data_IF_327269655305
#
_entry.id   IF_327269655305
#
_cell.length_a   1.000
_cell.length_b   1.000
_cell.length_c   1.000
_cell.angle_alpha   90.00
_cell.angle_beta   90.00
_cell.angle_gamma   90.00
#
_symmetry.space_group_name_H-M   'P 1'
#
loop_
_entity.id
_entity.type
_entity.pdbx_description
1 polymer ?
#
# COMPACT_ATOMS: atom_id res chain seq x y z
N UNK A 1 -2.37 -26.55 7.56
CA UNK A 1 -1.62 -27.31 6.07
C UNK A 1 -1.58 -28.36 5.96
N UNK A 2 -2.44 -29.04 5.06
CA UNK A 2 -3.05 -30.73 4.56
C UNK A 2 -1.26 -31.02 3.58
N UNK A 3 -0.65 -29.79 2.84
CA UNK A 3 0.44 -29.94 2.16
C UNK A 3 1.19 -28.96 1.49
N UNK A 4 2.25 -29.30 1.10
CA UNK A 4 3.29 -28.02 0.15
C UNK A 4 3.38 -28.37 -1.08
N UNK A 5 3.14 -27.41 -2.05
CA UNK A 5 3.52 -27.52 -3.49
C UNK A 5 4.75 -26.40 -3.52
N UNK A 6 6.08 -27.62 -4.28
CA UNK A 6 7.23 -26.40 -4.46
C UNK A 6 6.61 -25.99 -6.52
N UNK A 7 6.67 -24.80 -6.58
CA UNK A 7 6.53 -24.52 -8.19
C UNK A 7 7.44 -23.75 -8.77
N UNK A 8 7.75 -23.92 -9.96
CA UNK A 8 8.60 -23.63 -10.89
C UNK A 8 8.49 -22.82 -11.36
N UNK A 9 8.81 -21.75 -11.93
CA UNK A 9 8.24 -20.40 -13.09
C UNK A 9 9.56 -20.38 -13.43
N UNK A 10 9.48 -20.56 -14.90
CA UNK A 10 10.35 -19.74 -16.23
C UNK A 10 10.31 -18.27 -16.08
N UNK A 11 11.51 -17.90 -16.10
CA UNK A 11 11.68 -16.46 -16.53
C UNK A 11 11.44 -15.74 -17.79
N UNK A 12 10.00 -14.78 -17.90
CA UNK A 12 9.42 -14.92 -18.90
C UNK A 12 9.36 -13.78 -18.94
N UNK A 13 9.45 -12.80 -19.83
CA UNK A 13 8.45 -11.03 -20.18
C UNK A 13 7.61 -11.33 -19.38
N UNK A 14 6.17 -12.29 -19.19
CA UNK A 14 4.66 -12.46 -19.09
C UNK A 14 4.86 -12.94 -17.48
N UNK A 15 6.02 -13.51 -17.15
CA UNK A 15 5.69 -14.24 -15.87
C UNK A 15 6.70 -13.20 -14.59
N UNK A 16 7.61 -12.62 -14.85
CA UNK A 16 8.16 -11.71 -14.30
C UNK A 16 7.48 -10.73 -13.57
N UNK A 17 6.22 -10.14 -14.09
CA UNK A 17 5.61 -9.18 -13.49
C UNK A 17 4.78 -9.79 -12.24
N UNK A 18 4.40 -11.16 -12.15
CA UNK A 18 3.47 -11.71 -11.28
C UNK A 18 3.73 -12.44 -10.24
N UNK A 19 3.01 -12.14 -8.94
CA UNK A 19 3.37 -12.32 -7.89
C UNK A 19 2.84 -13.86 -7.52
N UNK A 20 3.54 -14.28 -6.64
CA UNK A 20 3.21 -16.09 -6.65
C UNK A 20 1.84 -16.38 -6.90
N UNK A 21 0.92 -15.65 -5.67
CA UNK A 21 -0.41 -15.92 -5.34
C UNK A 21 -1.43 -15.52 -6.90
N UNK A 22 -0.89 -14.95 -7.92
CA UNK A 22 -1.33 -14.94 -9.34
C UNK A 22 -1.36 -16.27 -9.85
N UNK A 23 -0.41 -17.45 -9.50
CA UNK A 23 -0.56 -18.57 -10.08
C UNK A 23 -1.48 -19.54 -9.75
N UNK A 24 -2.32 -19.96 -10.42
CA UNK A 24 -3.75 -20.06 -9.55
C UNK A 24 -3.43 -22.20 -10.08
N UNK A 25 -3.88 -22.67 -8.58
CA UNK A 25 -3.52 -24.15 -8.21
C UNK A 25 -3.75 -24.63 -9.67
N UNK A 26 -4.94 -24.33 -9.81
CA UNK A 26 -5.95 -25.06 -10.96
C UNK A 26 -5.11 -25.42 -12.50
N UNK A 27 -4.78 -23.80 -12.75
CA UNK A 27 -3.58 -23.84 -13.86
C UNK A 27 -2.51 -24.67 -13.95
N UNK A 28 -1.79 -24.50 -12.78
CA UNK A 28 -0.63 -25.33 -12.29
C UNK A 28 -0.81 -26.85 -12.42
N UNK A 29 -1.76 -27.53 -11.99
CA UNK A 29 -2.18 -28.91 -12.16
C UNK A 29 -2.86 -29.17 -13.29
N UNK A 30 -3.21 -28.57 -13.75
CA UNK A 30 -3.41 -28.64 -15.78
C UNK A 30 -2.78 -28.74 -16.06
N UNK A 31 -1.40 -27.95 -16.55
CA UNK A 31 0.03 -27.82 -16.82
C UNK A 31 0.88 -28.92 -17.07
N UNK A 32 0.48 -29.93 -16.55
CA UNK A 32 1.60 -31.38 -16.48
C UNK A 32 1.97 -31.71 -17.80
N UNK A 33 1.64 -31.19 -18.84
CA UNK A 33 2.09 -32.30 -20.14
C UNK A 33 2.60 -31.07 -21.51
N UNK A 34 1.80 -29.73 -21.03
CA UNK A 34 1.38 -29.32 -22.49
C UNK A 34 3.04 -28.27 -22.93
N UNK A 35 3.76 -27.61 -22.37
CA UNK A 35 4.09 -26.97 -22.23
C UNK A 35 5.83 -26.16 -21.50
N UNK A 36 6.81 -26.54 -21.98
CA UNK A 36 7.90 -26.73 -21.51
C UNK A 36 8.39 -24.91 -20.52
N UNK A 37 7.84 -23.84 -21.15
CA UNK A 37 7.69 -22.34 -20.96
C UNK A 37 6.85 -22.07 -19.76
N UNK A 38 5.76 -23.46 -19.39
CA UNK A 38 4.93 -23.16 -18.63
C UNK A 38 5.26 -23.10 -16.84
N UNK A 39 4.79 -22.38 -16.12
CA UNK A 39 5.09 -22.35 -14.82
C UNK A 39 4.62 -23.96 -14.86
N UNK A 40 4.84 -24.74 -13.49
CA UNK A 40 4.64 -25.81 -13.43
C UNK A 40 5.03 -26.68 -11.74
N UNK A 41 4.22 -27.23 -11.45
CA UNK A 41 4.48 -28.12 -9.72
C UNK A 41 5.80 -29.01 -10.27
N UNK A 42 6.82 -29.22 -9.39
CA UNK A 42 7.57 -29.95 -9.61
C UNK A 42 7.54 -31.03 -8.64
N UNK A 43 7.11 -30.71 -7.17
CA UNK A 43 6.98 -31.45 -6.31
C UNK A 43 5.66 -31.34 -5.56
N UNK A 44 5.21 -32.59 -5.03
CA UNK A 44 3.96 -32.09 -3.81
C UNK A 44 4.69 -32.83 -2.52
N UNK A 45 4.50 -32.30 -1.51
CA UNK A 45 4.78 -32.74 0.45
C UNK A 45 3.97 -32.75 0.86
N UNK A 46 3.83 -33.92 1.92
CA UNK A 46 2.52 -33.44 2.83
C UNK A 46 3.36 -32.88 3.96
N UNK A 47 2.46 -31.96 4.97
CA UNK A 47 3.41 -31.39 5.60
C UNK A 47 4.41 -31.79 6.79
N UNK A 48 4.62 -32.88 6.86
CA UNK A 48 5.26 -33.29 7.80
C UNK A 48 6.84 -34.20 7.02
N UNK A 49 7.02 -34.06 5.63
CA UNK A 49 7.79 -34.54 4.94
C UNK A 49 8.18 -33.69 3.71
N UNK A 50 8.85 -32.60 4.31
CA UNK A 50 8.67 -31.77 3.23
C UNK A 50 10.73 -31.78 3.69
N UNK A 51 11.63 -31.89 2.34
CA UNK A 51 12.78 -32.40 2.93
C UNK A 51 13.70 -30.92 2.83
N UNK A 52 14.68 -31.46 3.30
CA UNK A 52 15.29 -30.20 3.96
C UNK A 52 16.23 -29.40 2.77
N UNK A 53 16.90 -30.28 1.42
CA UNK A 53 17.46 -30.07 0.73
C UNK A 53 16.26 -30.86 -0.43
N UNK A 54 16.18 -30.27 -1.63
CA UNK A 54 15.41 -30.26 -2.46
C UNK A 54 16.32 -30.38 -4.23
N UNK A 55 16.85 -31.07 -5.12
CA UNK A 55 17.55 -31.16 -6.51
C UNK A 55 16.20 -30.79 -7.48
N UNK A 56 16.09 -29.59 -7.52
CA UNK A 56 15.67 -29.35 -8.32
C UNK A 56 16.07 -29.79 -9.91
N UNK A 57 15.58 -29.75 -11.15
CA UNK A 57 15.79 -30.30 -12.17
C UNK A 57 16.60 -31.49 -12.44
N UNK A 58 15.81 -32.62 -11.45
CA UNK A 58 16.33 -34.26 -11.46
C UNK A 58 15.81 -34.58 -12.71
N UNK A 59 14.50 -34.85 -13.15
CA UNK A 59 13.55 -35.55 -13.80
C UNK A 59 13.06 -36.33 -12.93
N UNK A 60 13.22 -36.64 -11.74
CA UNK A 60 11.92 -37.55 -10.93
C UNK A 60 10.57 -37.22 -10.77
N UNK A 61 9.78 -37.84 -10.14
CA UNK A 61 8.16 -37.87 -10.04
C UNK A 61 7.95 -37.88 -8.94
N UNK A 62 7.52 -36.69 -7.97
CA UNK A 62 6.88 -36.55 -6.42
C UNK A 62 5.35 -36.58 -6.37
N UNK A 63 4.96 -37.76 -5.61
CA UNK A 63 3.49 -37.28 -6.13
C UNK A 63 2.63 -36.91 -7.05
N UNK A 64 2.77 -37.01 -8.09
CA UNK A 64 1.47 -37.20 -9.15
C UNK A 64 2.61 -35.79 -9.80
N UNK A 65 3.04 -35.81 -9.41
CA UNK A 65 4.31 -34.16 -10.22
C UNK A 65 5.83 -34.90 -11.00
N UNK A 66 6.09 -33.93 -11.53
CA UNK A 66 7.04 -34.07 -12.43
C UNK A 66 8.24 -33.41 -12.26
N UNK A 67 8.98 -33.39 -11.95
CA UNK A 67 10.62 -32.09 -11.43
C UNK A 67 11.19 -32.36 -12.76
N UNK A 68 10.76 -31.22 -13.77
CA UNK A 68 11.59 -31.30 -15.14
C UNK A 68 13.01 -31.00 -15.00
N UNK A 69 13.76 -31.24 -15.96
CA UNK A 69 14.84 -31.04 -16.09
C UNK A 69 15.49 -29.29 -16.75
N UNK A 70 15.99 -29.07 -15.90
CA UNK A 70 16.34 -27.21 -16.17
C UNK A 70 16.93 -27.09 -17.46
N UNK A 71 16.74 -25.59 -18.05
CA UNK A 71 17.39 -26.06 -19.65
C UNK A 71 18.77 -25.05 -19.36
N UNK A 72 19.70 -24.85 -20.43
CA UNK A 72 20.92 -24.13 -20.27
C UNK A 72 20.89 -22.71 -20.54
N UNK A 73 21.06 -21.73 -20.27
CA UNK A 73 20.70 -20.45 -20.33
C UNK A 73 19.68 -20.06 -19.65
N UNK A 74 18.61 -20.52 -19.64
CA UNK A 74 17.34 -20.14 -19.14
C UNK A 74 17.72 -19.83 -17.49
N UNK A 75 16.70 -18.97 -16.74
CA UNK A 75 16.59 -18.66 -15.46
C UNK A 75 14.79 -19.37 -14.92
N UNK A 76 15.03 -19.41 -13.92
CA UNK A 76 13.86 -20.17 -12.90
C UNK A 76 13.64 -19.29 -11.55
N UNK A 77 12.64 -19.02 -11.59
CA UNK A 77 12.32 -18.50 -9.78
C UNK A 77 11.22 -20.12 -9.14
N UNK A 78 11.32 -20.17 -7.95
CA UNK A 78 10.86 -21.24 -7.40
C UNK A 78 9.90 -20.48 -6.20
N UNK A 79 8.94 -20.42 -5.53
CA UNK A 79 8.17 -20.72 -4.78
C UNK A 79 7.45 -21.92 -4.01
N UNK A 80 7.05 -21.65 -2.65
CA UNK A 80 6.35 -22.83 -1.92
C UNK A 80 5.24 -22.46 -1.68
N UNK A 81 3.96 -23.09 -1.85
CA UNK A 81 2.42 -22.43 -1.42
C UNK A 81 2.25 -24.50 -0.74
N UNK A 82 1.16 -23.09 0.29
CA UNK A 82 1.06 -24.35 1.35
C UNK A 82 -0.71 -24.42 1.36
N UNK A 83 -1.12 -25.34 1.53
CA UNK A 83 -2.50 -25.58 1.14
C UNK A 83 -3.29 -26.50 2.46
N UNK A 84 -4.34 -25.49 2.72
CA UNK A 84 -5.48 -26.51 3.73
C UNK A 84 -6.86 -26.82 3.49
N UNK A 85 -6.75 -28.33 3.61
CA UNK A 85 -7.80 -28.92 3.47
C UNK A 85 -9.10 -28.08 4.38
N UNK A 86 -9.75 -27.21 3.99
CA UNK A 86 -11.21 -26.72 4.27
C UNK A 86 -12.53 -27.55 3.23
N UNK A 87 -13.72 -27.87 3.86
CA UNK A 87 -14.66 -28.22 2.50
C UNK A 87 -15.10 -26.97 2.07
N UNK A 88 -14.85 -26.37 2.75
CA UNK A 88 -15.79 -24.89 1.68
C UNK A 88 -14.91 -24.05 0.50
N UNK A 89 -13.58 -24.19 1.04
CA UNK A 89 -12.92 -23.06 0.12
C UNK A 89 -11.17 -23.56 -0.19
N UNK A 90 -10.58 -23.51 -1.31
CA UNK A 90 -9.44 -23.93 -1.30
C UNK A 90 -8.35 -22.83 -0.73
N UNK A 91 -8.04 -22.68 -0.05
CA UNK A 91 -7.45 -21.89 1.08
C UNK A 91 -5.83 -22.00 0.94
N UNK A 92 -4.85 -21.26 0.31
CA UNK A 92 -3.40 -21.39 0.30
C UNK A 92 -2.98 -20.27 0.81
N UNK A 93 -1.67 -20.16 1.01
CA UNK A 93 -0.65 -19.10 1.35
C UNK A 93 0.76 -19.71 0.29
N UNK A 94 1.27 -18.61 0.04
CA UNK A 94 2.58 -19.00 -0.86
C UNK A 94 3.57 -18.10 -0.70
N UNK A 95 5.33 -18.22 -0.26
CA UNK A 95 6.07 -18.31 0.11
C UNK A 95 6.18 -16.63 -0.95
N UNK A 96 7.42 -15.48 -0.77
CA UNK A 96 7.62 -15.12 -1.64
C UNK A 96 8.43 -15.95 -2.54
N UNK A 97 9.12 -15.37 -4.33
CA UNK A 97 10.02 -16.03 -4.95
C UNK A 97 11.12 -15.69 -4.34
N UNK A 98 12.48 -16.59 -4.89
CA UNK A 98 13.26 -17.19 -4.46
C UNK A 98 13.89 -16.37 -5.13
N UNK A 99 15.41 -16.01 -5.30
CA UNK A 99 16.54 -15.29 -6.05
C UNK A 99 16.34 -16.28 -7.73
N UNK A 100 16.77 -15.52 -8.49
CA UNK A 100 16.94 -16.69 -10.35
C UNK A 100 17.54 -17.41 -10.28
N UNK A 101 17.05 -18.70 -10.33
CA UNK A 101 18.71 -20.03 -10.08
C UNK A 101 18.35 -20.02 -11.70
N UNK A 102 19.71 -20.73 -12.23
CA UNK A 102 20.37 -21.44 -13.66
C UNK A 102 21.48 -21.98 -13.33
N UNK A 103 21.30 -23.36 -14.46
CA UNK A 103 22.22 -23.95 -14.66
C UNK A 103 23.57 -23.41 -14.70
N UNK A 104 24.03 -22.45 -15.18
CA UNK A 104 25.43 -21.41 -15.23
C UNK A 104 25.59 -20.86 -13.81
N UNK A 105 24.54 -20.67 -12.94
CA UNK A 105 25.18 -20.10 -11.92
C UNK A 105 26.41 -20.43 -11.29
N UNK A 106 26.96 -20.00 -10.51
CA UNK A 106 28.27 -20.13 -9.78
C UNK A 106 27.87 -20.95 -8.56
N UNK A 107 28.78 -22.11 -8.58
CA UNK A 107 28.64 -22.73 -7.00
C UNK A 107 28.35 -22.26 -6.16
N UNK A 108 27.57 -22.50 -5.19
CA UNK A 108 27.39 -21.94 -3.66
C UNK A 108 29.17 -21.90 -3.09
N UNK A 109 29.66 -21.10 -2.67
CA UNK A 109 31.23 -21.37 -1.69
C UNK A 109 31.28 -22.44 -0.77
N UNK A 110 31.89 -23.44 -0.72
CA UNK A 110 32.26 -24.05 0.49
C UNK A 110 31.67 -23.83 1.61
N UNK A 111 30.54 -24.12 2.11
CA UNK A 111 29.98 -23.42 3.19
C UNK A 111 29.46 -24.47 4.27
N UNK A 112 28.25 -24.22 5.36
CA UNK A 112 27.51 -24.87 5.77
C UNK A 112 26.04 -24.63 5.39
N UNK A 113 25.80 -25.74 5.18
CA UNK A 113 24.24 -25.31 4.24
C UNK A 113 23.51 -24.54 4.90
N UNK A 114 22.74 -23.28 4.52
CA UNK A 114 21.59 -22.56 5.70
C UNK A 114 20.65 -23.48 6.78
N UNK A 115 21.05 -22.72 7.77
CA UNK A 115 20.05 -23.23 8.76
C UNK A 115 18.34 -23.03 8.30
N UNK A 116 17.52 -24.15 8.95
CA UNK A 116 16.31 -23.57 9.14
C UNK A 116 15.57 -22.35 9.83
N UNK A 117 15.49 -21.57 9.58
CA UNK A 117 14.45 -20.30 10.41
C UNK A 117 14.08 -21.20 11.69
N UNK A 118 14.41 -20.43 12.55
CA UNK A 118 13.83 -21.35 14.26
C UNK A 118 12.48 -20.74 14.14
N UNK A 119 11.78 -21.65 14.23
CA UNK A 119 9.97 -21.06 13.98
C UNK A 119 9.70 -20.52 15.54
N UNK A 120 10.78 -20.75 16.54
CA UNK A 120 10.28 -19.60 17.82
C UNK A 120 10.81 -18.90 18.31
N UNK A 121 11.21 -18.27 17.11
CA UNK A 121 11.57 -17.04 16.87
C UNK A 121 10.78 -16.22 15.98
N UNK A 122 10.29 -14.72 16.75
CA UNK A 122 9.49 -13.80 15.94
C UNK A 122 10.05 -13.49 14.73
N UNK A 123 9.75 -13.76 13.57
CA UNK A 123 10.25 -12.72 12.36
C UNK A 123 8.85 -11.66 12.16
N UNK A 124 9.23 -10.42 11.37
CA UNK A 124 8.60 -9.69 11.04
C UNK A 124 7.72 -9.59 9.93
N UNK A 125 7.58 -11.18 9.17
CA UNK A 125 6.88 -11.46 8.02
C UNK A 125 5.59 -11.59 8.19
N UNK A 126 4.88 -11.14 9.52
CA UNK A 126 3.78 -11.72 9.83
C UNK A 126 2.66 -11.04 8.91
N UNK A 127 1.97 -12.36 7.96
CA UNK A 127 1.07 -11.83 7.10
C UNK A 127 -0.20 -11.67 7.57
N UNK A 128 -0.67 -10.56 8.74
CA UNK A 128 -2.21 -10.40 9.08
C UNK A 128 -3.30 -11.09 8.30
N UNK A 129 -3.53 -12.31 8.38
CA UNK A 129 -4.68 -12.78 8.08
C UNK A 129 -5.85 -12.25 8.26
N UNK A 130 -6.31 -10.89 8.33
CA UNK A 130 -7.55 -10.89 8.66
C UNK A 130 -8.85 -11.49 8.12
N UNK A 131 -9.23 -12.59 8.76
CA UNK A 131 -10.52 -13.64 8.39
C UNK A 131 -11.44 -13.52 9.81
N UNK A 132 -11.98 -12.26 9.91
CA UNK A 132 -12.84 -12.16 10.72
C UNK A 132 -13.48 -10.48 10.99
N UNK A 133 -14.63 -10.29 9.69
CA UNK A 133 -15.05 -8.89 9.86
C UNK A 133 -16.54 -8.63 8.85
N UNK A 134 -16.77 -9.83 8.09
CA UNK A 134 -17.88 -9.56 7.26
C UNK A 134 -19.18 -9.49 7.67
N UNK A 135 -19.82 -9.85 9.03
CA UNK A 135 -21.13 -9.75 9.24
C UNK A 135 -21.49 -8.58 10.18
N UNK A 136 -20.41 -8.33 10.69
CA UNK A 136 -20.77 -6.98 11.12
C UNK A 136 -20.33 -5.50 11.30
N UNK A 137 -19.31 -5.61 10.43
CA UNK A 137 -18.95 -4.35 9.09
C UNK A 137 -20.12 -3.64 8.45
N UNK A 138 -21.33 -4.72 7.77
CA UNK A 138 -21.89 -4.00 7.06
C UNK A 138 -23.53 -2.97 8.33
N UNK A 139 -23.56 -3.32 9.59
CA UNK A 139 -24.37 -2.62 10.34
C UNK A 139 -24.21 -1.77 10.70
N UNK A 140 -22.50 -1.40 10.91
CA UNK A 140 -22.25 -0.14 11.36
C UNK A 140 -21.68 0.81 9.94
N UNK A 141 -22.10 0.42 9.08
CA UNK A 141 -21.80 1.24 7.58
C UNK A 141 -23.25 1.58 7.32
N UNK A 142 -24.25 0.76 7.20
CA UNK A 142 -25.46 1.21 6.98
C UNK A 142 -25.93 2.21 7.88
N UNK A 143 -25.94 1.83 9.11
CA UNK A 143 -26.57 2.71 10.63
C UNK A 143 -26.43 3.72 10.51
N UNK A 144 -25.34 4.65 10.10
CA UNK A 144 -24.94 6.07 9.61
C UNK A 144 -25.92 6.50 8.83
N UNK A 145 -25.80 6.21 7.37
CA UNK A 145 -26.24 6.30 6.43
C UNK A 145 -27.56 6.77 6.56
N UNK A 146 -28.27 6.17 7.15
CA UNK A 146 -30.07 5.44 7.50
C UNK A 146 -30.09 6.89 8.24
N UNK A 147 -28.96 6.79 9.48
CA UNK A 147 -29.36 8.02 10.34
C UNK A 147 -29.47 9.64 9.42
N UNK A 148 -28.26 9.46 8.89
CA UNK A 148 -28.27 10.61 8.37
C UNK A 148 -29.10 11.19 6.76
N UNK A 149 -29.79 9.84 6.33
CA UNK A 149 -30.78 10.23 5.19
C UNK A 149 -32.56 10.62 6.00
N UNK A 150 -32.66 10.44 7.56
CA UNK A 150 -33.82 10.48 8.23
C UNK A 150 -33.31 11.81 8.73
N UNK A 151 -31.96 12.20 9.21
CA UNK A 151 -31.65 13.49 9.70
C UNK A 151 -31.78 14.76 8.59
N UNK A 152 -31.65 14.16 7.67
CA UNK A 152 -31.89 15.35 6.16
C UNK A 152 -33.35 15.45 5.71
N UNK A 153 -34.15 14.46 5.73
CA UNK A 153 -35.31 14.55 5.31
C UNK A 153 -36.16 15.74 6.67
N UNK A 154 -35.70 15.10 7.71
CA UNK A 154 -36.26 15.81 9.08
C UNK A 154 -36.04 17.30 8.68
N UNK A 155 -34.82 17.47 8.69
CA UNK A 155 -34.49 19.08 8.10
C UNK A 155 -34.75 19.85 6.73
N UNK A 156 -35.08 18.90 5.92
CA UNK A 156 -36.31 19.74 4.68
C UNK A 156 -37.55 20.01 5.04
N UNK A 157 -38.23 18.94 5.83
CA UNK A 157 -39.71 19.36 5.98
C UNK A 157 -39.33 20.17 7.12
N UNK A 158 -38.86 20.44 8.24
CA UNK A 158 -38.13 21.65 9.49
C UNK A 158 -38.31 22.97 8.02
N UNK A 159 -37.23 22.67 7.40
CA UNK A 159 -37.23 23.71 6.63
C UNK A 159 -38.46 24.18 5.63
N UNK A 160 -39.24 23.64 5.24
CA UNK A 160 -40.61 23.33 3.99
C UNK A 160 -41.60 24.10 4.93
N UNK A 161 -41.46 23.83 6.76
CA UNK A 161 -42.58 24.38 7.38
C UNK A 161 -42.23 25.67 8.08
N UNK A 162 -40.59 25.95 8.17
CA UNK A 162 -40.29 27.20 8.29
C UNK A 162 -40.60 28.08 6.95
N UNK A 163 -40.54 27.63 5.60
CA UNK A 163 -40.35 28.09 4.88
C UNK A 163 -42.01 28.53 4.79
N UNK A 164 -42.93 27.58 4.81
CA UNK A 164 -44.76 28.06 5.11
C UNK A 164 -45.13 29.10 5.86
N UNK A 165 -44.19 29.23 7.05
CA UNK A 165 -44.36 29.96 8.21
C UNK A 165 -44.08 31.50 7.81
N UNK A 166 -42.89 31.82 7.43
CA UNK A 166 -42.35 33.11 7.02
C UNK A 166 -42.87 34.19 6.02
N UNK A 167 -44.05 34.83 5.83
CA UNK A 167 -44.16 35.85 5.01
C UNK A 167 -42.92 37.14 5.16
N UNK A 168 -42.44 37.56 3.77
CA UNK A 168 -41.38 38.19 3.51
C UNK A 168 -41.43 39.07 4.44
N UNK A 169 -39.68 39.71 4.12
CA UNK A 169 -39.09 40.79 4.23
C UNK A 169 -37.57 40.57 3.83
N UNK A 170 -37.23 41.65 3.40
CA UNK A 170 -36.27 42.29 2.33
C UNK A 170 -34.98 41.94 2.92
N UNK A 171 -33.87 42.55 2.27
CA UNK A 171 -32.45 42.16 2.08
C UNK A 171 -31.52 43.61 2.48
N UNK A 172 -31.21 43.36 3.64
CA UNK A 172 -29.83 44.41 4.00
C UNK A 172 -28.92 44.75 4.67
N UNK A 173 -27.53 43.97 4.39
CA UNK A 173 -26.41 44.73 4.84
C UNK A 173 -26.20 44.11 7.01
N UNK A 174 -25.20 43.41 6.71
CA UNK A 174 -24.02 43.77 7.97
C UNK A 174 -23.37 42.58 8.00
N UNK A 175 -21.95 42.47 7.45
CA UNK A 175 -21.21 41.33 7.14
C UNK A 175 -19.96 41.96 7.64
N UNK A 176 -19.71 42.47 9.09
CA UNK A 176 -18.65 43.17 9.56
C UNK A 176 -18.12 42.58 11.04
N UNK A 177 -17.67 41.46 11.25
CA UNK A 177 -16.53 41.45 12.54
C UNK A 177 -16.30 39.97 12.17
N UNK A 178 -14.81 39.36 12.09
CA UNK A 178 -13.98 38.65 12.33
C UNK A 178 -13.16 39.15 13.43
N UNK A 179 -13.19 38.58 14.75
CA UNK A 179 -12.40 39.14 15.92
C UNK A 179 -10.67 38.93 15.37
N UNK A 180 -10.01 39.95 15.56
CA UNK A 180 -8.68 40.11 15.92
C UNK A 180 -7.90 39.44 17.23
N UNK A 181 -7.39 38.19 17.33
CA UNK A 181 -6.57 37.53 18.35
C UNK A 181 -5.35 37.88 17.99
N UNK A 182 -4.81 38.54 19.55
CA UNK A 182 -3.15 39.11 19.63
C UNK A 182 -1.82 38.38 18.86
N UNK A 183 -1.24 39.27 18.69
CA UNK A 183 0.13 39.22 18.08
C UNK A 183 0.93 39.20 19.65
N UNK A 184 1.18 38.34 20.35
CA UNK A 184 2.77 38.73 21.06
C UNK A 184 3.83 39.64 20.54
N UNK A 185 3.77 40.31 21.60
CA UNK A 185 4.81 41.08 20.79
C UNK A 185 6.62 40.95 21.77
N UNK A 186 6.73 40.16 20.78
CA UNK A 186 7.92 40.29 20.61
C UNK A 186 9.16 40.22 20.02
N UNK A 187 8.50 40.01 18.44
CA UNK A 187 9.51 39.84 16.92
C UNK A 187 9.14 40.70 16.00
N UNK A 188 10.33 42.14 15.79
CA UNK A 188 9.65 43.03 15.45
C UNK A 188 10.29 42.90 13.47
N UNK A 189 9.79 41.45 13.07
CA UNK A 189 10.32 41.35 12.06
C UNK A 189 8.81 40.90 11.32
N UNK A 190 7.90 41.28 10.78
CA UNK A 190 6.60 41.14 9.42
C UNK A 190 7.16 40.24 8.81
N UNK A 191 6.42 38.31 8.80
CA UNK A 191 7.66 37.29 8.41
C UNK A 191 6.87 37.53 6.77
N UNK A 192 8.34 38.15 6.29
CA UNK A 192 8.67 38.44 4.83
C UNK A 192 7.90 36.74 4.02
N UNK A 193 8.66 35.79 4.43
CA UNK A 193 9.10 34.64 4.46
C UNK A 193 7.04 33.90 4.21
N UNK A 194 6.37 33.82 2.70
CA UNK A 194 5.23 33.28 2.58
C UNK A 194 5.34 32.08 3.54
N UNK A 195 6.34 31.24 3.57
CA UNK A 195 6.20 29.92 4.63
C UNK A 195 6.02 30.30 5.94
N UNK A 196 6.76 30.86 6.57
CA UNK A 196 6.02 31.49 8.03
C UNK A 196 4.74 31.77 7.91
N UNK A 197 4.54 32.70 7.38
CA UNK A 197 2.78 33.55 7.03
C UNK A 197 1.90 32.48 7.01
N UNK A 198 1.83 31.49 6.09
CA UNK A 198 1.52 30.25 5.90
C UNK A 198 1.10 29.50 7.82
N UNK A 199 1.99 29.52 8.68
CA UNK A 199 2.36 29.13 9.55
C UNK A 199 1.36 29.42 10.79
N UNK A 200 1.77 30.80 10.74
CA UNK A 200 0.73 31.56 11.35
C UNK A 200 -0.88 31.24 11.25
N UNK A 201 -1.36 31.58 10.02
CA UNK A 201 -2.40 31.78 9.10
C UNK A 201 -3.36 29.95 9.69
N UNK A 202 -2.51 28.63 9.56
CA UNK A 202 -2.56 27.82 9.28
C UNK A 202 -1.99 26.19 10.26
N UNK A 203 -2.42 27.18 11.93
CA UNK A 203 -2.25 26.10 12.36
C UNK A 203 -2.72 24.33 12.16
N UNK A 204 -1.80 23.36 12.08
CA UNK A 204 -2.58 21.99 12.73
C UNK A 204 -1.82 21.47 13.97
N UNK A 205 -3.03 20.85 14.14
CA UNK A 205 -3.25 20.19 15.71
C UNK A 205 -1.87 19.79 16.32
N UNK A 206 -1.07 18.80 14.88
CA UNK A 206 0.42 18.48 14.91
C UNK A 206 1.62 19.80 15.29
N UNK A 207 1.14 21.30 14.66
CA UNK A 207 2.27 22.42 14.89
C UNK A 207 2.13 22.48 16.33
N UNK A 208 1.00 22.15 17.43
CA UNK A 208 0.55 22.57 18.66
C UNK A 208 1.64 21.71 19.56
N UNK A 209 1.53 20.36 19.11
CA UNK A 209 2.16 19.45 19.61
C UNK A 209 3.87 19.40 19.39
N UNK A 210 4.34 19.68 18.61
CA UNK A 210 5.47 19.85 17.97
C UNK A 210 5.82 21.17 17.38
N UNK A 211 6.27 21.92 18.82
CA UNK A 211 7.21 23.61 18.92
C UNK A 211 7.97 23.28 17.73
N UNK A 212 8.35 24.94 17.00
CA UNK A 212 9.63 24.72 16.48
C UNK A 212 11.07 24.67 17.73
N UNK A 213 12.38 23.61 16.56
CA UNK A 213 13.43 23.78 17.69
C UNK A 213 14.34 24.86 17.91
N UNK A 214 15.22 25.68 18.58
CA UNK A 214 16.13 26.29 18.47
C UNK A 214 17.36 25.68 18.12
N UNK A 215 18.00 26.30 17.13
CA UNK A 215 19.27 26.04 16.62
C UNK A 215 20.37 25.31 17.71
N UNK A 216 20.75 26.18 19.02
CA UNK A 216 20.99 25.42 20.46
C UNK A 216 20.85 24.37 20.96
N UNK A 217 19.48 23.94 20.46
CA UNK A 217 19.04 22.47 21.35
C UNK A 217 18.79 21.15 20.40
N UNK A 218 19.21 21.25 18.90
CA UNK A 218 18.69 20.99 17.64
C UNK A 218 19.57 19.25 18.06
N UNK A 219 21.11 19.50 18.34
CA UNK A 219 21.79 18.65 18.55
C UNK A 219 21.02 17.59 20.12
N UNK A 220 20.72 18.23 20.57
CA UNK A 220 20.13 17.34 22.43
C UNK A 220 18.89 17.25 21.67
N UNK A 221 17.67 17.49 21.25
CA UNK A 221 16.94 16.87 20.39
C UNK A 221 16.85 15.79 19.73
N UNK A 222 17.62 15.76 18.55
CA UNK A 222 18.16 14.47 17.67
C UNK A 222 18.70 13.33 18.88
N UNK A 223 19.61 13.89 19.49
CA UNK A 223 19.63 12.99 20.62
C UNK A 223 18.47 11.62 21.52
N UNK A 224 17.87 12.63 21.76
CA UNK A 224 16.66 12.45 22.20
C UNK A 224 15.71 11.73 21.32
N UNK A 225 15.55 12.03 19.96
CA UNK A 225 14.76 11.49 19.19
C UNK A 225 15.34 9.48 18.61
N UNK A 226 16.88 9.62 18.38
CA UNK A 226 17.28 8.53 19.17
C UNK A 226 16.90 7.53 19.10
N UNK A 227 17.15 8.21 21.06
CA UNK A 227 17.37 7.04 21.61
C UNK A 227 16.04 5.92 21.57
N UNK A 228 16.37 4.56 22.01
CA UNK A 228 15.93 3.21 22.28
C UNK A 228 15.22 3.21 20.94
N UNK A 229 16.58 2.70 19.81
CA UNK A 229 16.12 2.75 18.42
C UNK A 229 14.97 3.33 17.72
N UNK A 230 15.52 5.09 17.41
CA UNK A 230 14.69 6.03 17.11
C UNK A 230 13.22 6.02 17.54
N UNK A 231 12.54 4.97 18.46
CA UNK A 231 10.91 4.76 18.80
C UNK A 231 10.34 6.41 18.71
N UNK A 232 10.81 7.46 19.53
CA UNK A 232 10.27 8.67 19.13
C UNK A 232 10.60 9.54 17.99
N UNK A 233 11.49 9.01 17.30
CA UNK A 233 11.41 9.50 16.07
C UNK A 233 10.57 8.94 14.93
N UNK A 234 10.17 7.54 15.00
CA UNK A 234 9.10 6.90 14.59
C UNK A 234 7.49 7.38 14.96
N UNK A 235 7.54 7.79 16.26
CA UNK A 235 5.87 8.12 16.71
C UNK A 235 6.09 9.60 16.28
N UNK A 236 7.06 10.54 16.06
CA UNK A 236 7.14 12.18 15.67
C UNK A 236 7.00 12.14 14.07
N UNK A 237 7.02 10.93 13.21
CA UNK A 237 6.81 10.76 11.64
C UNK A 237 5.15 10.28 11.63
N UNK A 238 5.34 9.21 12.31
CA UNK A 238 3.85 8.48 12.02
C UNK A 238 2.34 9.64 12.21
N UNK A 239 3.25 10.69 12.93
CA UNK A 239 1.77 11.88 13.54
C UNK A 239 1.56 13.09 12.75
N UNK A 240 2.37 12.88 11.61
CA UNK A 240 2.53 13.60 10.35
C UNK A 240 1.48 13.62 9.67
N UNK A 241 0.42 14.19 9.92
CA UNK A 241 -1.04 14.32 9.61
C UNK A 241 -1.37 16.18 8.65
N UNK A 242 -1.75 16.20 7.31
CA UNK A 242 -1.90 17.08 7.00
C UNK A 242 -3.35 17.83 6.83
N UNK A 243 -4.33 16.79 7.83
CA UNK A 243 -5.37 17.36 8.40
C UNK A 243 -6.45 17.71 6.86
N UNK A 244 -5.97 17.47 5.99
CA UNK A 244 -6.84 17.84 4.97
C UNK A 244 -7.53 17.03 3.72
N UNK A 245 -8.50 17.10 3.27
CA UNK A 245 -8.76 15.92 1.92
C UNK A 245 -8.10 16.48 0.54
N UNK A 246 -7.33 15.85 -0.23
CA UNK A 246 -6.74 16.22 -1.22
C UNK A 246 -7.53 15.15 -2.76
N UNK A 247 -7.63 15.42 -3.64
CA UNK A 247 -7.83 15.63 -5.05
C UNK A 247 -6.87 15.10 -6.05
N UNK A 248 -6.73 13.91 -6.82
CA UNK A 248 -5.80 13.79 -7.88
C UNK A 248 -6.44 13.52 -9.16
N UNK A 249 -7.38 13.82 -9.65
CA UNK A 249 -7.88 13.53 -10.72
C UNK A 249 -7.54 13.36 -12.54
N UNK A 250 -6.65 14.61 -12.21
CA UNK A 250 -5.82 14.85 -13.33
C UNK A 250 -5.03 13.61 -13.30
N UNK A 251 -4.16 13.20 -12.41
CA UNK A 251 -3.45 11.97 -12.41
C UNK A 251 -4.01 10.68 -12.26
N UNK A 252 -5.00 10.23 -12.15
CA UNK A 252 -5.57 9.15 -12.58
C UNK A 252 -6.28 9.24 -13.74
N UNK A 253 -6.56 10.20 -14.59
CA UNK A 253 -6.76 10.05 -16.11
C UNK A 253 -5.57 9.12 -17.09
N UNK A 254 -6.88 8.24 -17.59
CA UNK A 254 -6.25 6.77 -18.08
C UNK A 254 -5.23 7.55 -18.95
N UNK A 255 -5.06 8.57 -19.50
CA UNK A 255 -3.84 8.97 -20.55
C UNK A 255 -3.05 10.25 -19.58
N UNK A 256 -2.83 9.50 -18.60
CA UNK A 256 -1.97 10.59 -17.66
C UNK A 256 -1.15 9.51 -16.86
N UNK A 257 -2.23 8.13 -16.92
CA UNK A 257 -1.27 6.81 -15.87
C UNK A 257 -0.20 6.71 -16.23
N UNK A 258 0.17 6.30 -17.21
CA UNK A 258 1.37 6.29 -17.82
C UNK A 258 2.80 7.07 -17.68
N UNK A 259 2.55 8.82 -17.70
CA UNK A 259 3.52 9.39 -16.79
C UNK A 259 3.73 9.48 -15.82
N UNK A 260 2.98 8.74 -14.94
CA UNK A 260 3.52 8.77 -13.46
C UNK A 260 4.38 7.38 -13.45
N UNK A 261 5.71 8.17 -12.95
CA UNK A 261 6.84 6.59 -12.92
C UNK A 261 6.09 5.86 -11.52
N UNK A 262 5.43 6.04 -10.63
CA UNK A 262 5.04 4.71 -10.19
C UNK A 262 3.34 5.20 -9.81
N UNK A 263 2.42 4.13 -9.80
CA UNK A 263 1.39 4.43 -9.65
C UNK A 263 0.80 5.24 -8.24
N UNK A 264 1.35 5.36 -7.27
CA UNK A 264 1.29 5.03 -5.87
C UNK A 264 1.69 6.52 -5.86
N UNK A 265 2.69 7.01 -6.81
CA UNK A 265 3.26 9.17 -6.27
C UNK A 265 3.17 9.32 -7.28
N UNK A 266 1.69 10.35 -6.67
CA UNK A 266 1.13 11.72 -7.84
C UNK A 266 0.86 12.59 -7.35
N UNK A 267 0.45 13.68 -8.15
CA UNK A 267 0.30 15.09 -7.82
C UNK A 267 -1.11 15.26 -7.54
N UNK A 268 -1.33 16.01 -6.37
CA UNK A 268 -2.77 16.55 -6.29
C UNK A 268 -2.82 17.59 -6.99
N UNK A 269 -4.57 17.70 -7.25
CA UNK A 269 -4.76 18.66 -8.04
C UNK A 269 -4.49 20.37 -7.71
N UNK A 270 -4.86 20.27 -6.29
CA UNK A 270 -4.95 21.81 -5.83
C UNK A 270 -3.22 22.56 -6.19
N UNK A 271 -2.13 21.69 -5.96
CA UNK A 271 -1.05 22.27 -6.15
C UNK A 271 0.01 21.53 -7.51
N UNK A 272 -0.23 20.78 -8.33
CA UNK A 272 -0.02 20.47 -9.48
C UNK A 272 0.64 21.93 -10.32
N UNK A 273 1.41 21.50 -11.00
CA UNK A 273 2.23 22.11 -12.15
C UNK A 273 1.22 21.59 -13.37
N UNK A 274 0.96 22.64 -13.92
CA UNK A 274 -0.09 22.92 -14.83
C UNK A 274 0.68 23.69 -16.53
N UNK A 275 0.72 22.20 -17.78
CA UNK A 275 1.64 23.13 -18.73
C UNK A 275 0.66 23.88 -19.55
N UNK A 276 1.05 24.27 -20.32
CA UNK A 276 0.49 25.08 -22.15
C UNK A 276 -0.06 23.49 -22.46
N UNK A 277 -1.44 23.66 -22.46
CA UNK A 277 -1.91 22.36 -23.28
C UNK A 277 -1.63 23.03 -24.92
N UNK A 278 -1.65 21.49 -25.04
CA UNK A 278 -1.59 21.37 -27.03
C UNK A 278 -2.80 21.45 -27.40
N UNK A 279 -3.22 21.61 -28.20
CA UNK A 279 -4.48 21.63 -29.23
C UNK A 279 -4.83 20.46 -29.84
N UNK A 280 -5.78 19.69 -29.12
CA UNK A 280 -6.68 18.41 -30.01
C UNK A 280 -5.53 17.10 -29.05
N UNK A 281 -4.45 17.48 -27.86
CA UNK A 281 -4.01 16.28 -27.31
C UNK A 281 -4.73 16.57 -25.70
N UNK A 282 -5.31 15.42 -25.73
CA UNK A 282 -5.93 15.56 -23.96
C UNK A 282 -4.85 14.90 -22.95
N UNK A 283 -4.51 15.54 -21.93
CA UNK A 283 -3.80 15.63 -20.80
C UNK A 283 -2.58 16.15 -21.59
N UNK A 284 -2.20 16.67 -22.13
CA UNK A 284 -0.87 17.48 -22.58
C UNK A 284 -0.59 18.89 -21.56
N UNK A 285 -1.81 19.20 -20.99
CA UNK A 285 -1.19 20.10 -19.65
C UNK A 285 -0.97 19.58 -18.81
N UNK A 286 -0.74 17.85 -18.19
CA UNK A 286 -0.23 17.24 -17.18
C UNK A 286 1.27 16.77 -17.22
N UNK A 287 2.12 17.06 -15.99
CA UNK A 287 2.88 16.42 -15.46
C UNK A 287 3.11 16.16 -14.21
N UNK A 288 3.33 15.34 -13.71
CA UNK A 288 3.60 14.53 -12.28
C UNK A 288 4.46 15.73 -11.36
N UNK A 289 4.17 16.62 -10.98
CA UNK A 289 5.09 17.61 -10.48
C UNK A 289 4.01 18.56 -9.33
N UNK A 290 4.44 19.22 -8.53
CA UNK A 290 3.92 19.82 -7.50
C UNK A 290 4.79 21.18 -6.91
N UNK A 291 4.09 22.66 -6.77
CA UNK A 291 4.87 23.31 -6.34
C UNK A 291 5.02 23.54 -5.07
#
# INVERSE_FOLDING_TARGET
>A
ISHYYLIVVPEDKTNNEKNPDQFLTDDLINNKAQNQNAPYIAAKFPQRNIPYTFHLGAGDEFEGFKNRKLERGRKYRIFVRAVVDTPQKHLYTSSPFSESLALDMREVPPGDPPLRPNPNVPTDNDVKVSSQRKEAGVLWVIGPIIAALLLSFILVVSFILKKRRQPCKTPDQAAVTKPLISADINSSSAPSDPVEMRRLNFQTPGMISHPPITISELANHIDKLKTNDNIKFSQEYESIEPGQQFTWDHSNMDVNKPKNRYANVIAYDHSRVILQPEEGILGSDYINANY
#
